data_IF_012540030748
#
_entry.id   IF_012540030748
#
_cell.length_a   1.000
_cell.length_b   1.000
_cell.length_c   1.000
_cell.angle_alpha   90.00
_cell.angle_beta   90.00
_cell.angle_gamma   90.00
#
_symmetry.space_group_name_H-M   'P 1'
#
loop_
_entity.id
_entity.type
_entity.pdbx_description
1 polymer ?
#
# COMPACT_ATOMS: atom_id res chain seq x y z
N UNK A 1 -2.34 -7.99 -48.87
CA UNK A 1 -2.91 -6.94 -47.92
C UNK A 1 -4.07 -8.28 -47.12
N UNK A 2 -3.59 -8.53 -46.04
CA UNK A 2 -4.06 -9.24 -45.22
C UNK A 2 -5.44 -8.50 -44.97
N UNK A 3 -6.87 -9.26 -45.25
CA UNK A 3 -8.33 -8.48 -44.73
C UNK A 3 -8.41 -8.85 -43.44
N UNK A 4 -8.46 -8.19 -42.87
CA UNK A 4 -8.89 -8.09 -41.46
C UNK A 4 -10.20 -8.81 -41.32
N UNK A 5 -10.16 -9.93 -41.06
CA UNK A 5 -11.91 -10.34 -40.93
C UNK A 5 -12.23 -10.52 -39.58
N UNK A 6 -13.36 -9.39 -40.01
CA UNK A 6 -14.18 -8.91 -38.66
C UNK A 6 -15.06 -10.34 -38.17
N UNK A 7 -15.59 -10.63 -36.77
CA UNK A 7 -16.42 -11.57 -36.54
C UNK A 7 -17.91 -10.82 -36.61
N UNK A 8 -18.77 -11.00 -37.05
CA UNK A 8 -20.06 -10.41 -36.62
C UNK A 8 -20.62 -10.78 -35.66
N UNK A 9 -21.19 -10.72 -34.30
CA UNK A 9 -21.84 -10.77 -33.54
C UNK A 9 -23.48 -11.30 -33.59
N UNK A 10 -23.74 -12.55 -33.48
CA UNK A 10 -25.38 -12.92 -34.15
C UNK A 10 -26.20 -12.08 -32.74
N UNK A 11 -27.46 -12.15 -32.91
CA UNK A 11 -28.40 -11.08 -32.31
C UNK A 11 -28.68 -11.71 -30.81
N UNK A 12 -28.66 -13.17 -30.72
CA UNK A 12 -28.12 -14.02 -29.58
C UNK A 12 -27.30 -13.42 -28.63
N UNK A 13 -26.08 -13.69 -29.04
CA UNK A 13 -24.74 -13.57 -28.20
C UNK A 13 -24.69 -11.57 -28.04
N UNK A 14 -25.59 -10.75 -29.02
CA UNK A 14 -25.56 -10.12 -28.28
C UNK A 14 -27.13 -9.49 -26.88
N UNK A 15 -27.82 -10.15 -27.29
CA UNK A 15 -28.63 -10.64 -25.66
C UNK A 15 -27.46 -10.97 -24.63
N UNK A 16 -26.52 -11.64 -24.36
CA UNK A 16 -25.80 -12.25 -23.55
C UNK A 16 -25.13 -11.14 -23.24
N UNK A 17 -24.84 -10.18 -24.21
CA UNK A 17 -23.33 -9.62 -23.51
C UNK A 17 -24.80 -8.45 -22.88
N UNK A 18 -25.70 -8.23 -23.32
CA UNK A 18 -26.41 -7.10 -22.29
C UNK A 18 -26.80 -7.59 -21.35
N UNK A 19 -26.98 -8.86 -21.00
CA UNK A 19 -27.58 -9.08 -19.78
C UNK A 19 -26.25 -9.50 -18.77
N UNK A 20 -25.07 -10.04 -19.30
CA UNK A 20 -23.71 -9.34 -18.64
C UNK A 20 -23.47 -8.15 -18.30
N UNK A 21 -23.71 -7.60 -19.05
CA UNK A 21 -23.66 -5.84 -18.95
C UNK A 21 -24.11 -5.08 -18.08
N UNK A 22 -25.87 -5.49 -17.89
CA UNK A 22 -26.61 -5.18 -16.96
C UNK A 22 -26.35 -6.03 -15.44
N UNK A 23 -25.75 -7.16 -15.37
CA UNK A 23 -25.24 -8.13 -14.43
C UNK A 23 -23.92 -6.99 -13.45
N UNK A 24 -22.62 -6.49 -14.53
CA UNK A 24 -22.01 -5.64 -14.16
C UNK A 24 -22.50 -4.37 -13.93
N UNK A 25 -23.17 -3.71 -14.15
CA UNK A 25 -23.68 -3.00 -13.70
C UNK A 25 -24.64 -2.62 -12.15
N UNK A 26 -25.43 -3.29 -12.15
CA UNK A 26 -25.75 -3.91 -11.14
C UNK A 26 -24.94 -4.18 -9.81
N UNK A 27 -24.19 -5.05 -10.18
CA UNK A 27 -22.54 -5.41 -9.13
C UNK A 27 -21.93 -4.26 -8.80
N UNK A 28 -21.75 -3.72 -9.82
CA UNK A 28 -21.15 -2.30 -9.63
C UNK A 28 -21.71 -1.04 -9.17
N UNK A 29 -22.63 -0.83 -9.13
CA UNK A 29 -23.40 -0.16 -8.10
C UNK A 29 -23.72 -0.54 -6.38
N UNK A 30 -23.67 -1.78 -6.35
CA UNK A 30 -24.39 -2.47 -5.17
C UNK A 30 -22.75 -2.35 -4.56
N UNK A 31 -21.78 -2.71 -5.17
CA UNK A 31 -20.41 -2.04 -4.45
C UNK A 31 -19.96 -0.86 -4.04
N UNK A 32 -20.25 -0.03 -4.68
CA UNK A 32 -20.39 1.50 -4.96
C UNK A 32 -21.06 1.74 -3.68
N UNK A 33 -22.38 1.67 -3.54
CA UNK A 33 -23.43 1.63 -2.34
C UNK A 33 -22.63 1.16 -1.11
N UNK A 34 -22.27 0.13 -1.00
CA UNK A 34 -21.73 -0.59 -0.26
C UNK A 34 -20.41 0.24 0.50
N UNK A 35 -19.59 0.61 -0.51
CA UNK A 35 -18.16 1.18 -0.12
C UNK A 35 -18.32 2.91 0.73
N UNK A 36 -19.35 3.61 0.29
CA UNK A 36 -19.56 4.67 0.45
C UNK A 36 -20.52 4.76 1.60
N UNK A 37 -21.49 3.67 2.01
CA UNK A 37 -22.53 3.54 3.09
C UNK A 37 -21.37 2.94 4.39
N UNK A 38 -20.63 2.50 4.39
CA UNK A 38 -19.35 1.86 5.25
C UNK A 38 -18.32 2.54 5.47
N UNK A 39 -17.77 3.48 4.57
CA UNK A 39 -16.92 4.29 4.60
C UNK A 39 -17.79 5.95 5.17
N UNK A 40 -18.68 5.82 5.33
CA UNK A 40 -19.33 7.06 5.57
C UNK A 40 -18.96 8.55 4.51
N UNK A 41 -19.01 8.06 3.14
CA UNK A 41 -18.26 8.96 1.95
C UNK A 41 -19.64 9.60 1.37
N UNK A 42 -19.27 10.54 1.19
CA UNK A 42 -20.89 11.35 -0.02
C UNK A 42 -19.70 11.29 -1.59
N UNK A 43 -20.18 9.94 -1.90
CA UNK A 43 -19.81 10.13 -3.90
C UNK A 43 -20.86 10.20 -4.42
N UNK A 44 -20.65 11.20 -5.81
CA UNK A 44 -21.98 10.78 -6.84
C UNK A 44 -22.23 9.37 -7.70
N UNK A 45 -22.55 8.67 -6.66
CA UNK A 45 -23.19 7.73 -7.50
C UNK A 45 -23.61 7.09 -8.62
N UNK A 46 -25.02 8.10 -8.82
CA UNK A 46 -25.68 8.43 -9.65
C UNK A 46 -24.75 8.63 -11.32
N UNK A 47 -23.99 10.08 -11.25
CA UNK A 47 -23.26 10.30 -12.07
C UNK A 47 -22.07 8.54 -12.39
N UNK A 48 -21.62 8.28 -11.76
CA UNK A 48 -20.31 7.06 -11.52
C UNK A 48 -21.62 6.11 -12.38
N UNK A 49 -22.73 5.53 -11.75
CA UNK A 49 -23.44 4.54 -12.62
C UNK A 49 -23.72 4.97 -14.35
N UNK A 50 -23.98 6.36 -14.32
CA UNK A 50 -24.89 6.74 -15.55
C UNK A 50 -23.69 7.00 -17.00
N UNK A 51 -22.24 7.31 -16.34
CA UNK A 51 -20.88 6.80 -17.00
C UNK A 51 -20.51 6.20 -17.52
N UNK A 52 -20.59 4.84 -16.74
CA UNK A 52 -20.29 3.21 -16.90
C UNK A 52 -21.24 2.82 -17.96
N UNK A 53 -22.64 2.82 -17.32
CA UNK A 53 -23.80 2.37 -18.30
C UNK A 53 -23.33 3.02 -20.14
N UNK A 54 -22.94 4.67 -20.04
CA UNK A 54 -22.86 5.04 -21.06
C UNK A 54 -21.46 4.12 -21.92
N UNK A 55 -20.45 3.99 -21.14
CA UNK A 55 -18.98 3.29 -21.62
C UNK A 55 -18.93 2.06 -22.08
N UNK A 56 -19.85 1.23 -21.40
CA UNK A 56 -20.01 0.09 -21.46
C UNK A 56 -21.10 -0.51 -22.73
N UNK A 57 -21.94 0.77 -23.04
CA UNK A 57 -23.24 0.36 -23.92
C UNK A 57 -22.37 0.53 -25.51
N UNK A 58 -21.28 1.87 -25.12
CA UNK A 58 -20.31 2.51 -26.86
C UNK A 58 -20.14 1.23 -26.82
N UNK A 59 -19.21 0.26 -26.09
CA UNK A 59 -18.61 -0.78 -26.12
C UNK A 59 -19.18 -2.11 -27.47
N UNK A 60 -20.67 -2.41 -26.54
CA UNK A 60 -22.46 -3.13 -27.55
C UNK A 60 -22.36 -2.16 -28.49
N UNK A 61 -22.39 -1.00 -29.18
CA UNK A 61 -22.47 -0.04 -29.89
C UNK A 61 -21.63 -0.13 -31.23
N UNK A 62 -20.52 -0.88 -30.78
CA UNK A 62 -19.35 -0.97 -31.93
C UNK A 62 -19.49 -2.33 -32.55
N UNK A 63 -19.67 -2.33 -34.23
CA UNK A 63 -19.98 -3.35 -34.61
C UNK A 63 -19.01 -4.08 -35.77
N UNK A 64 -17.73 -3.78 -35.54
CA UNK A 64 -16.26 -4.40 -35.56
C UNK A 64 -15.71 -4.59 -34.68
N UNK A 65 -15.52 -5.91 -34.69
CA UNK A 65 -14.01 -6.78 -33.51
C UNK A 65 -13.30 -7.46 -34.62
N UNK A 66 -11.91 -7.16 -34.07
CA UNK A 66 -10.79 -7.19 -34.61
C UNK A 66 -10.59 -8.31 -33.51
N UNK A 67 -11.01 -9.67 -34.17
CA UNK A 67 -10.00 -10.91 -33.28
C UNK A 67 -8.55 -10.34 -32.60
N UNK A 68 -8.15 -10.22 -31.16
CA UNK A 68 -7.28 -10.30 -30.80
C UNK A 68 -6.55 -11.47 -30.63
N UNK A 69 -5.25 -11.41 -30.55
CA UNK A 69 -4.64 -12.58 -30.28
C UNK A 69 -4.07 -12.66 -28.79
N UNK A 70 -4.30 -13.09 -27.70
CA UNK A 70 -3.39 -12.60 -26.52
C UNK A 70 -3.18 -14.32 -25.96
N UNK A 71 -1.69 -14.20 -25.81
CA UNK A 71 -1.27 -15.17 -25.50
C UNK A 71 -0.76 -16.45 -26.53
N UNK A 72 -1.07 -16.26 -28.14
CA UNK A 72 -2.05 -16.99 -28.73
C UNK A 72 -2.97 -17.96 -29.11
N UNK A 73 -3.87 -17.56 -28.34
CA UNK A 73 -5.53 -17.75 -28.35
C UNK A 73 -6.45 -16.63 -28.73
N UNK A 74 -7.27 -17.34 -29.50
CA UNK A 74 -8.24 -16.69 -30.50
C UNK A 74 -9.42 -16.23 -29.43
N UNK A 75 -9.69 -15.17 -28.87
CA UNK A 75 -10.75 -14.72 -28.29
C UNK A 75 -11.83 -14.58 -29.45
N UNK A 76 -12.96 -15.07 -28.86
CA UNK A 76 -14.32 -14.64 -30.01
C UNK A 76 -14.51 -12.81 -29.65
N UNK A 77 -15.21 -12.83 -30.65
CA UNK A 77 -15.71 -11.02 -30.23
C UNK A 77 -16.60 -10.73 -29.58
N UNK A 78 -17.35 -12.17 -28.86
CA UNK A 78 -18.22 -11.87 -27.43
C UNK A 78 -17.73 -11.74 -26.79
N UNK A 79 -16.58 -12.46 -26.30
CA UNK A 79 -15.34 -12.49 -25.36
C UNK A 79 -14.39 -11.34 -25.22
N UNK A 80 -14.04 -10.82 -26.24
CA UNK A 80 -13.15 -9.58 -26.65
C UNK A 80 -14.22 -8.44 -25.36
N UNK A 81 -15.61 -8.36 -26.41
CA UNK A 81 -16.44 -7.29 -25.15
C UNK A 81 -16.68 -7.23 -23.88
N UNK A 82 -16.84 -8.45 -23.49
CA UNK A 82 -17.43 -9.21 -22.12
C UNK A 82 -15.66 -8.52 -21.24
N UNK A 83 -14.86 -8.98 -21.99
CA UNK A 83 -13.57 -8.03 -21.34
C UNK A 83 -12.94 -7.00 -21.33
N UNK A 84 -14.02 -6.17 -21.89
CA UNK A 84 -13.44 -4.42 -22.44
C UNK A 84 -14.44 -4.07 -21.42
N UNK A 85 -15.75 -4.78 -21.40
CA UNK A 85 -16.50 -4.10 -20.38
C UNK A 85 -16.19 -4.03 -18.80
N UNK A 86 -15.71 -5.57 -18.93
CA UNK A 86 -15.11 -5.71 -17.46
C UNK A 86 -14.08 -4.57 -16.95
N UNK A 87 -12.73 -4.25 -18.13
CA UNK A 87 -12.00 -3.54 -17.65
C UNK A 87 -12.47 -2.45 -17.76
N UNK A 88 -13.11 -1.68 -18.03
CA UNK A 88 -13.91 -0.55 -18.38
C UNK A 88 -14.32 -0.36 -16.90
N UNK A 89 -15.37 -1.38 -15.99
CA UNK A 89 -15.78 -0.82 -14.79
C UNK A 89 -14.60 -1.24 -13.91
N UNK A 90 -13.51 -2.04 -13.87
CA UNK A 90 -12.38 -2.05 -13.17
C UNK A 90 -11.34 -0.70 -13.05
N UNK A 91 -11.79 -0.11 -14.20
CA UNK A 91 -10.89 1.14 -14.23
C UNK A 91 -11.86 2.62 -13.93
N UNK A 92 -12.92 2.28 -13.88
CA UNK A 92 -13.97 3.53 -13.21
C UNK A 92 -13.53 3.07 -11.42
N UNK A 93 -14.03 1.92 -11.23
CA UNK A 93 -13.50 1.76 -9.79
C UNK A 93 -12.48 2.20 -9.51
N UNK A 94 -10.92 1.98 -9.72
CA UNK A 94 -10.21 2.20 -9.56
C UNK A 94 -10.18 4.35 -9.80
N UNK A 95 -10.16 4.58 -10.50
CA UNK A 95 -10.49 6.13 -10.60
C UNK A 95 -10.83 7.00 -9.69
N UNK A 96 -12.69 6.75 -9.13
CA UNK A 96 -13.01 6.32 -8.09
C UNK A 96 -12.16 6.66 -6.42
N UNK A 97 -11.39 5.29 -6.35
CA UNK A 97 -10.95 4.97 -5.34
C UNK A 97 -9.44 5.97 -5.33
N UNK A 98 -9.06 6.33 -6.36
CA UNK A 98 -7.72 7.31 -6.37
C UNK A 98 -7.94 8.42 -6.23
N UNK A 99 -9.20 8.85 -6.85
CA UNK A 99 -9.39 10.04 -6.43
C UNK A 99 -10.16 10.62 -5.12
N UNK A 100 -10.61 9.75 -4.20
CA UNK A 100 -10.94 9.63 -2.79
C UNK A 100 -9.46 9.93 -2.33
N UNK A 101 -8.55 8.84 -2.91
CA UNK A 101 -7.15 8.87 -1.69
C UNK A 101 -6.53 9.96 -1.97
N UNK A 102 -6.24 10.74 -3.01
CA UNK A 102 -5.87 11.30 -3.00
C UNK A 102 -7.16 12.87 -2.30
N UNK A 103 -7.72 12.88 -2.36
CA UNK A 103 -8.37 13.92 -1.58
C UNK A 103 -7.92 13.45 0.48
N UNK A 104 -8.16 12.29 0.70
CA UNK A 104 -7.57 11.98 1.91
C UNK A 104 -6.02 12.44 2.43
N UNK A 105 -5.08 11.72 1.18
CA UNK A 105 -3.82 12.47 1.69
C UNK A 105 -3.73 14.36 1.41
N UNK A 106 -4.42 14.34 0.48
CA UNK A 106 -4.36 16.26 0.71
C UNK A 106 -4.67 16.64 1.56
N UNK A 107 -5.63 16.33 2.37
CA UNK A 107 -6.09 16.72 4.01
C UNK A 107 -4.64 16.68 4.75
N UNK A 108 -3.86 15.96 4.19
CA UNK A 108 -2.55 16.03 5.12
C UNK A 108 -2.12 17.90 5.34
N UNK A 109 -2.24 18.25 4.26
CA UNK A 109 -1.90 20.09 4.01
C UNK A 109 -2.54 20.68 5.33
N UNK A 110 -3.66 20.56 5.65
CA UNK A 110 -4.46 21.32 6.43
C UNK A 110 -3.70 20.58 8.13
N UNK A 111 -2.91 20.29 8.45
CA UNK A 111 -2.28 19.53 9.48
C UNK A 111 -0.87 20.00 9.89
N UNK A 112 -0.45 20.35 11.22
CA UNK A 112 0.57 21.06 11.71
C UNK A 112 1.82 19.92 11.03
N UNK A 113 2.76 20.49 10.82
CA UNK A 113 3.96 19.57 10.50
C UNK A 113 3.87 19.13 11.59
N UNK A 114 3.86 18.98 13.12
CA UNK A 114 4.21 18.19 14.52
C UNK A 114 2.86 17.53 14.58
N UNK A 115 2.27 17.01 13.52
CA UNK A 115 0.80 16.62 13.99
C UNK A 115 0.93 14.83 14.42
N UNK A 116 0.30 14.52 15.37
CA UNK A 116 -0.10 12.84 15.67
C UNK A 116 -0.03 12.08 14.78
N UNK A 117 -0.87 12.38 13.85
CA UNK A 117 -1.67 11.85 12.28
C UNK A 117 -0.31 11.40 11.65
N UNK A 118 0.47 12.14 11.48
CA UNK A 118 1.57 12.55 10.57
C UNK A 118 2.69 12.12 11.38
N UNK A 119 2.99 10.89 12.04
CA UNK A 119 3.81 10.39 12.49
C UNK A 119 3.93 8.62 12.51
N UNK A 120 4.96 8.12 12.51
CA UNK A 120 5.05 6.85 12.28
C UNK A 120 5.48 6.26 10.79
N UNK A 121 5.21 4.72 10.68
CA UNK A 121 5.45 4.11 9.12
C UNK A 121 4.31 4.90 8.14
N UNK A 122 4.66 5.15 6.45
CA UNK A 122 3.95 5.73 5.57
C UNK A 122 2.21 5.22 5.79
N UNK A 123 2.67 3.67 5.76
CA UNK A 123 1.21 2.78 6.20
C UNK A 123 0.45 3.45 7.25
N UNK A 124 1.17 3.67 8.90
CA UNK A 124 0.15 4.20 9.94
C UNK A 124 -0.39 5.31 9.35
N UNK A 125 0.25 6.45 8.97
CA UNK A 125 0.42 7.48 8.40
C UNK A 125 -1.36 7.32 7.43
N UNK A 126 -1.20 6.71 6.40
CA UNK A 126 -1.83 6.61 5.69
C UNK A 126 -3.70 5.86 6.49
N UNK A 127 -2.71 5.10 6.88
CA UNK A 127 -4.54 4.51 7.66
C UNK A 127 -4.51 5.85 8.82
N UNK A 128 -4.09 6.61 9.59
CA UNK A 128 -4.64 7.61 10.20
C UNK A 128 -5.14 8.82 9.88
N UNK A 129 -4.60 9.32 8.54
CA UNK A 129 -5.10 10.08 7.24
C UNK A 129 -6.47 9.99 7.05
N UNK A 130 -6.97 8.68 6.47
CA UNK A 130 -7.97 8.05 6.45
C UNK A 130 -9.18 8.07 7.36
N UNK A 131 -9.06 7.59 8.76
CA UNK A 131 -9.78 7.50 9.35
C UNK A 131 -10.09 9.03 9.84
N UNK A 132 -8.93 9.87 10.26
CA UNK A 132 -9.32 11.44 10.31
C UNK A 132 -10.18 12.24 9.52
N UNK A 133 -9.96 11.87 7.93
CA UNK A 133 -10.75 12.38 6.82
C UNK A 133 -12.05 11.78 6.79
N UNK A 134 -12.29 10.46 7.04
CA UNK A 134 -13.60 10.09 6.67
C UNK A 134 -14.73 9.74 8.26
N UNK A 135 -13.99 10.05 9.21
CA UNK A 135 -15.03 9.64 10.84
C UNK A 135 -14.77 11.06 11.61
N UNK A 136 -13.63 11.61 11.39
CA UNK A 136 -13.44 13.26 11.65
C UNK A 136 -12.24 13.23 12.96
N UNK A 137 -12.51 13.91 14.03
CA UNK A 137 -11.63 14.18 15.01
C UNK A 137 -12.20 13.22 16.18
N UNK A 138 -12.22 11.79 15.90
CA UNK A 138 -11.98 10.96 17.14
C UNK A 138 -10.63 10.73 17.75
N UNK A 139 -10.44 10.24 18.76
CA UNK A 139 -9.18 9.91 19.34
C UNK A 139 -9.24 8.66 18.80
N UNK A 140 -7.56 8.03 18.71
CA UNK A 140 -7.58 6.89 18.09
C UNK A 140 -7.89 5.30 18.50
N UNK A 141 -7.97 5.85 19.95
CA UNK A 141 -7.86 4.93 20.87
C UNK A 141 -9.56 4.64 20.64
N UNK A 142 -10.38 5.11 20.56
CA UNK A 142 -11.86 5.36 20.41
C UNK A 142 -12.32 4.86 18.76
N UNK A 143 -11.32 4.89 17.72
CA UNK A 143 -12.07 4.34 16.46
C UNK A 143 -11.79 3.03 16.25
N UNK A 144 -13.02 2.47 16.22
CA UNK A 144 -13.23 1.05 15.66
C UNK A 144 -12.38 0.78 14.18
N UNK A 145 -12.02 -0.06 14.25
CA UNK A 145 -11.12 -0.49 12.47
C UNK A 145 -11.95 -0.42 11.15
N UNK A 146 -11.74 0.36 10.59
CA UNK A 146 -12.71 0.44 9.23
C UNK A 146 -12.82 -0.80 8.98
N UNK A 147 -14.28 -1.09 8.73
CA UNK A 147 -15.17 -2.21 8.40
C UNK A 147 -14.88 -3.00 6.88
N UNK A 148 -14.51 -4.04 6.80
CA UNK A 148 -14.30 -4.53 5.84
C UNK A 148 -15.46 -4.42 5.27
N UNK A 149 -15.04 -4.27 3.38
CA UNK A 149 -16.13 -4.04 2.73
C UNK A 149 -16.06 -5.60 1.74
N UNK A 150 -17.60 -6.47 2.30
CA UNK A 150 -17.66 -7.26 1.86
C UNK A 150 -17.31 -7.71 0.43
N UNK A 151 -16.78 -8.32 -0.30
CA UNK A 151 -16.78 -9.04 -1.93
C UNK A 151 -18.30 -9.61 -1.73
N UNK A 152 -18.95 -8.69 -2.62
CA UNK A 152 -20.14 -8.91 -3.57
C UNK A 152 -20.03 -10.04 -4.53
N UNK A 153 -20.24 -11.28 -4.76
CA UNK A 153 -20.19 -12.20 -5.85
C UNK A 153 -20.58 -11.14 -7.54
N UNK A 154 -20.06 -11.77 -8.46
CA UNK A 154 -19.80 -11.20 -9.82
C UNK A 154 -19.13 -10.06 -10.43
N UNK A 155 -18.40 -9.53 -9.41
CA UNK A 155 -17.45 -7.95 -9.83
C UNK A 155 -16.01 -8.05 -9.29
N UNK A 156 -15.28 -8.64 -9.83
CA UNK A 156 -13.77 -8.61 -9.30
C UNK A 156 -13.42 -6.69 -9.32
N UNK A 157 -13.64 -6.29 -9.04
CA UNK A 157 -13.65 -4.80 -8.20
C UNK A 157 -13.17 -4.48 -7.30
N UNK A 158 -11.83 -5.35 -6.81
CA UNK A 158 -10.70 -5.26 -5.56
C UNK A 158 -10.76 -3.26 -5.44
N UNK A 159 -10.79 -2.88 -6.39
CA UNK A 159 -10.82 -1.35 -6.25
C UNK A 159 -11.93 -1.22 -4.97
N UNK A 160 -12.93 -1.23 -4.80
CA UNK A 160 -13.40 -1.24 -3.41
C UNK A 160 -13.37 -1.94 -2.27
N UNK A 161 -12.18 -1.94 -1.92
CA UNK A 161 -11.46 -2.66 -0.44
C UNK A 161 -10.82 -1.04 0.18
N UNK A 162 -10.72 -1.48 1.49
CA UNK A 162 -10.09 -0.99 2.66
C UNK A 162 -8.74 -0.70 1.78
N UNK A 163 -8.02 -2.25 1.95
CA UNK A 163 -6.91 -2.46 1.71
C UNK A 163 -6.50 -1.50 0.20
N UNK A 164 -6.58 -1.55 -1.09
CA UNK A 164 -6.72 -0.90 -1.98
C UNK A 164 -6.97 0.54 -1.66
N UNK A 165 -7.52 1.72 -0.70
CA UNK A 165 -7.66 2.90 -0.59
C UNK A 165 -6.43 3.36 0.51
N UNK A 166 -5.90 2.59 1.23
CA UNK A 166 -5.60 2.89 2.44
C UNK A 166 -3.59 2.34 1.09
N UNK A 167 -3.26 1.57 0.66
CA UNK A 167 -2.43 1.71 -0.61
C UNK A 167 -2.53 2.89 -1.15
N UNK A 168 -3.39 3.34 -1.95
CA UNK A 168 -3.28 4.00 -2.57
C UNK A 168 -3.08 5.86 -1.93
N UNK A 169 -3.70 5.87 -0.72
CA UNK A 169 -3.43 7.39 -0.11
C UNK A 169 -2.09 7.05 0.27
N UNK A 170 -1.36 6.07 1.34
CA UNK A 170 -0.02 5.41 0.85
C UNK A 170 1.08 6.44 0.18
N UNK A 171 0.61 5.60 -1.32
CA UNK A 171 1.31 5.80 -2.07
C UNK A 171 1.53 7.57 -3.02
N UNK A 172 0.17 8.38 -3.10
CA UNK A 172 0.10 9.32 -2.95
C UNK A 172 0.61 10.19 -1.85
N UNK A 173 0.46 10.03 -0.48
CA UNK A 173 1.14 10.92 0.69
C UNK A 173 2.43 10.59 0.68
N UNK A 174 3.13 9.59 -0.43
CA UNK A 174 4.78 9.20 0.14
C UNK A 174 5.32 10.14 -0.87
N UNK A 175 4.46 9.97 -2.63
CA UNK A 175 4.90 10.60 -3.28
C UNK A 175 5.03 12.47 -3.55
N UNK A 176 3.91 12.93 -2.75
CA UNK A 176 3.83 14.12 -2.60
C UNK A 176 4.66 14.83 -1.28
N UNK A 177 4.21 14.23 -0.09
CA UNK A 177 4.38 14.94 1.03
C UNK A 177 4.95 14.79 2.12
N UNK A 178 5.23 13.34 1.85
CA UNK A 178 6.42 12.57 2.94
C UNK A 178 7.79 13.08 2.92
N UNK A 179 8.21 13.22 4.07
CA UNK A 179 9.24 13.99 4.55
C UNK A 179 10.04 13.11 5.52
N UNK A 180 11.50 12.33 5.34
CA UNK A 180 12.39 12.02 6.29
C UNK A 180 13.16 12.41 7.12
N UNK A 181 13.02 12.41 8.13
CA UNK A 181 14.25 12.31 9.06
C UNK A 181 15.42 11.93 8.59
N UNK A 182 16.44 13.19 8.76
CA UNK A 182 17.87 12.78 8.50
C UNK A 182 18.16 11.73 9.88
N UNK A 183 19.29 11.00 9.75
CA UNK A 183 19.56 9.96 10.72
C UNK A 183 20.48 10.77 11.64
N UNK A 184 20.37 11.07 12.39
CA UNK A 184 20.88 11.64 13.96
C UNK A 184 21.84 10.55 14.86
N UNK A 185 23.24 11.56 15.77
CA UNK A 185 23.94 10.62 16.55
C UNK A 185 22.86 9.89 17.62
N UNK A 186 21.30 10.19 17.78
CA UNK A 186 20.87 9.32 18.66
C UNK A 186 20.09 8.34 18.10
N UNK A 187 19.52 8.53 16.70
CA UNK A 187 19.23 7.44 15.83
C UNK A 187 20.10 6.10 15.74
N UNK A 188 21.45 6.40 15.27
CA UNK A 188 22.33 6.11 15.07
C UNK A 188 23.02 5.17 16.37
N UNK A 189 22.60 5.56 17.29
CA UNK A 189 22.98 4.69 18.64
C UNK A 189 22.11 3.62 18.83
N UNK A 190 20.70 3.97 19.61
CA UNK A 190 19.59 3.31 19.44
C UNK A 190 19.86 2.11 18.61
N UNK A 191 19.98 2.22 16.98
CA UNK A 191 20.33 1.46 15.96
C UNK A 191 21.21 0.70 16.37
N UNK A 192 22.33 0.82 16.33
CA UNK A 192 23.37 0.38 16.93
C UNK A 192 22.95 -0.86 18.39
N UNK A 193 22.06 -0.55 19.18
CA UNK A 193 21.96 -0.83 20.25
C UNK A 193 21.29 -2.05 19.59
N UNK A 194 20.02 -1.81 19.01
CA UNK A 194 19.01 -2.76 18.25
C UNK A 194 20.20 -3.93 17.87
N UNK A 195 21.28 -3.39 16.99
CA UNK A 195 21.67 -4.74 16.41
C UNK A 195 22.51 -5.90 16.95
N UNK A 196 23.46 -4.96 18.47
CA UNK A 196 24.11 -5.46 19.10
C UNK A 196 24.20 -5.94 20.02
N UNK A 197 23.44 -4.92 21.23
CA UNK A 197 23.39 -5.36 22.59
C UNK A 197 21.92 -6.49 23.03
N UNK A 198 22.53 -7.80 23.71
CA UNK A 198 21.60 -8.65 23.62
C UNK A 198 21.17 -8.16 24.83
N UNK A 199 19.31 -7.65 24.59
CA UNK A 199 18.42 -7.75 25.72
C UNK A 199 17.94 -8.80 26.65
N UNK A 200 19.51 -9.26 27.40
CA UNK A 200 19.06 -10.12 28.83
C UNK A 200 17.13 -10.40 29.55
N UNK A 201 16.46 -9.57 28.15
CA UNK A 201 15.35 -10.01 28.83
C UNK A 201 14.53 -10.80 27.60
N UNK A 202 14.18 -12.11 27.52
CA UNK A 202 13.65 -13.04 26.77
C UNK A 202 12.38 -12.08 25.95
N UNK A 203 12.55 -11.10 24.96
CA UNK A 203 11.30 -10.33 24.75
C UNK A 203 10.56 -11.29 24.55
N UNK A 204 9.51 -11.91 25.19
CA UNK A 204 8.66 -13.29 24.72
C UNK A 204 7.75 -13.37 23.69
N UNK A 205 7.69 -12.58 22.83
CA UNK A 205 7.29 -12.53 21.50
C UNK A 205 7.93 -12.73 20.28
N UNK A 206 9.46 -12.42 20.01
CA UNK A 206 10.41 -12.67 19.10
C UNK A 206 11.75 -12.88 19.26
N UNK A 207 12.20 -14.06 18.84
CA UNK A 207 13.87 -14.57 18.56
C UNK A 207 13.76 -13.41 17.53
N UNK A 208 14.30 -11.98 17.64
CA UNK A 208 14.64 -10.72 16.77
C UNK A 208 15.98 -11.36 16.09
N UNK A 209 16.03 -11.07 14.73
CA UNK A 209 17.01 -11.18 13.83
C UNK A 209 18.20 -10.16 14.36
N UNK A 210 19.23 -10.43 14.85
CA UNK A 210 20.37 -9.23 15.43
C UNK A 210 21.48 -9.46 14.93
N UNK A 211 22.54 -8.73 14.95
CA UNK A 211 23.92 -9.13 13.82
C UNK A 211 25.07 -9.04 15.84
N UNK A 212 24.88 -9.23 16.59
CA UNK A 212 25.47 -10.25 17.80
C UNK A 212 26.51 -11.32 17.39
N UNK A 213 26.52 -12.09 16.16
CA UNK A 213 27.13 -13.50 16.00
C UNK A 213 28.56 -12.12 14.85
N UNK A 214 28.37 -11.24 14.64
CA UNK A 214 29.42 -10.10 14.22
C UNK A 214 30.67 -9.66 15.04
N UNK A 215 30.02 -9.79 16.54
CA UNK A 215 31.27 -9.46 17.53
C UNK A 215 32.28 -11.16 18.09
N UNK A 216 31.80 -12.13 17.18
CA UNK A 216 32.44 -13.08 17.73
C UNK A 216 33.95 -12.98 16.70
N UNK A 217 33.71 -11.91 15.85
CA UNK A 217 34.74 -12.45 14.61
C UNK A 217 35.90 -11.77 15.74
N UNK A 218 37.26 -11.93 15.55
CA UNK A 218 38.57 -11.77 16.05
C UNK A 218 38.99 -10.16 15.35
N UNK A 219 38.56 -9.67 14.18
CA UNK A 219 38.36 -8.56 13.43
C UNK A 219 37.38 -7.99 12.95
N UNK A 220 37.57 -6.50 12.81
CA UNK A 220 35.66 -6.50 12.17
C UNK A 220 36.02 -6.81 10.62
N UNK A 221 34.55 -7.02 10.20
CA UNK A 221 34.46 -7.50 8.69
C UNK A 221 34.30 -6.30 7.90
N UNK A 222 34.35 -6.24 6.42
CA UNK A 222 34.60 -5.36 5.17
C UNK A 222 33.00 -4.45 5.95
N UNK A 223 33.67 -3.28 5.27
CA UNK A 223 31.94 -2.14 5.49
C UNK A 223 30.95 -2.72 4.75
N UNK A 224 31.33 -3.06 3.30
CA UNK A 224 29.99 -3.54 2.54
C UNK A 224 29.66 -4.60 3.36
N UNK A 225 30.39 -5.68 3.58
CA UNK A 225 29.20 -6.55 4.37
C UNK A 225 28.27 -6.28 5.39
N UNK A 226 29.39 -5.72 6.30
CA UNK A 226 28.55 -4.39 7.44
C UNK A 226 27.45 -4.09 6.72
N UNK A 227 27.05 -3.49 5.89
CA UNK A 227 26.01 -2.78 5.06
C UNK A 227 25.15 -3.39 4.70
N UNK A 228 25.34 -4.59 4.04
CA UNK A 228 24.63 -5.87 3.76
C UNK A 228 23.91 -6.25 4.85
N UNK A 229 24.30 -6.75 6.08
CA UNK A 229 24.32 -7.52 6.73
C UNK A 229 22.58 -6.47 7.74
N UNK A 230 23.30 -4.94 7.73
CA UNK A 230 22.18 -4.15 8.59
C UNK A 230 20.94 -3.86 7.73
N UNK A 231 21.79 -3.85 6.66
CA UNK A 231 20.13 -3.66 5.12
C UNK A 231 18.98 -4.63 5.49
N UNK A 232 19.67 -5.90 5.59
CA UNK A 232 19.26 -7.55 5.85
C UNK A 232 18.40 -7.79 7.20
N UNK A 233 18.72 -7.59 7.68
CA UNK A 233 18.10 -7.46 9.28
C UNK A 233 17.42 -6.39 9.58
N UNK A 234 17.40 -5.45 9.24
CA UNK A 234 16.29 -4.13 9.33
C UNK A 234 14.89 -4.66 7.96
N UNK A 235 15.16 -4.92 7.01
CA UNK A 235 14.26 -5.23 6.04
C UNK A 235 13.19 -6.67 6.60
N UNK A 236 14.21 -7.78 7.52
CA UNK A 236 13.47 -8.98 8.40
C UNK A 236 12.77 -8.30 9.46
N UNK A 237 13.19 -7.52 9.92
CA UNK A 237 12.26 -6.97 11.04
C UNK A 237 10.82 -6.45 10.41
N UNK A 238 11.41 -5.94 9.19
CA UNK A 238 10.09 -4.91 9.15
C UNK A 238 8.97 -6.36 8.22
N UNK A 239 9.24 -6.99 7.62
CA UNK A 239 8.50 -8.09 7.25
C UNK A 239 7.36 -8.66 8.08
N UNK A 240 8.44 -9.35 9.42
CA UNK A 240 8.33 -10.44 10.76
C UNK A 240 7.32 -9.86 11.87
N UNK A 241 7.36 -8.33 11.57
CA UNK A 241 6.66 -7.37 13.08
C UNK A 241 5.29 -7.61 12.93
N UNK A 242 4.24 -8.08 13.94
CA UNK A 242 2.79 -8.30 13.72
C UNK A 242 2.44 -6.39 13.96
N UNK A 243 2.24 -6.46 12.38
CA UNK A 243 1.61 -4.85 11.98
C UNK A 243 0.79 -4.41 12.75
N UNK A 244 1.04 -3.32 13.34
CA UNK A 244 -0.30 -2.59 13.94
C UNK A 244 0.22 -2.24 15.82
N UNK A 245 0.61 -3.04 16.52
CA UNK A 245 1.05 -2.87 17.88
C UNK A 245 2.62 -2.26 18.05
N UNK A 246 3.74 -2.26 17.75
CA UNK A 246 4.91 -2.60 17.76
C UNK A 246 5.71 -1.42 16.58
N UNK A 247 5.15 -1.05 15.59
CA UNK A 247 6.06 -0.75 14.08
C UNK A 247 6.16 0.69 14.96
N UNK A 248 5.65 1.34 16.01
CA UNK A 248 6.58 2.55 16.57
C UNK A 248 7.64 1.82 18.11
N UNK A 249 9.13 1.57 16.83
CA UNK A 249 9.64 0.36 17.39
C UNK A 249 10.73 1.98 18.62
N UNK A 250 9.64 2.55 19.56
CA UNK A 250 10.39 3.15 20.93
C UNK A 250 10.77 1.79 21.37
N UNK A 251 12.42 1.72 21.42
CA UNK A 251 12.70 0.71 22.88
C UNK A 251 12.08 1.40 23.87
N UNK A 252 11.64 -0.17 24.32
CA UNK A 252 10.85 0.18 25.66
C UNK A 252 11.08 1.07 26.51
N UNK A 253 12.31 1.52 26.74
CA UNK A 253 12.62 2.28 27.63
C UNK A 253 13.17 3.70 27.39
N UNK A 254 12.78 4.71 27.33
CA UNK A 254 12.83 5.94 27.56
C UNK A 254 13.50 6.85 25.90
N UNK A 255 12.86 6.39 24.68
CA UNK A 255 13.42 7.25 23.79
C UNK A 255 12.27 6.99 22.67
N UNK A 256 11.51 8.24 22.11
CA UNK A 256 10.50 8.20 21.05
C UNK A 256 10.85 8.24 19.67
N UNK A 257 12.25 7.46 19.47
CA UNK A 257 12.58 7.34 18.11
C UNK A 257 11.63 6.59 17.07
N UNK A 258 11.37 6.90 16.43
CA UNK A 258 10.37 5.69 15.22
C UNK A 258 11.25 5.58 13.82
N UNK A 259 12.24 4.57 13.44
CA UNK A 259 12.61 4.17 12.95
C UNK A 259 12.43 4.37 11.10
N UNK A 260 10.84 4.29 11.16
CA UNK A 260 10.09 4.34 9.60
C UNK A 260 10.19 6.07 9.64
N UNK A 261 10.25 7.05 10.26
CA UNK A 261 10.20 7.94 9.66
C UNK A 261 11.82 8.43 9.36
N UNK A 262 12.75 7.74 9.28
CA UNK A 262 13.71 7.91 8.81
C UNK A 262 14.06 7.89 7.49
N UNK A 263 15.11 8.59 6.89
CA UNK A 263 15.56 7.53 5.56
C UNK A 263 16.17 5.98 5.38
N UNK A 264 15.20 5.20 4.37
CA UNK A 264 15.98 4.02 4.55
C UNK A 264 17.29 3.96 4.47
N UNK A 265 17.39 2.48 5.32
CA UNK A 265 19.05 2.08 5.04
C UNK A 265 19.90 2.11 4.03
N UNK A 266 19.02 1.61 2.70
CA UNK A 266 19.31 1.85 1.37
C UNK A 266 19.63 3.40 0.46
N UNK A 267 19.57 3.97 1.56
CA UNK A 267 19.43 5.19 0.76
C UNK A 267 20.24 6.40 1.25
N UNK A 268 20.55 6.05 2.72
CA UNK A 268 21.33 7.00 3.74
C UNK A 268 22.67 7.01 3.13
N UNK A 269 23.05 8.49 3.94
CA UNK A 269 24.43 8.98 3.44
C UNK A 269 25.79 8.22 4.33
N UNK A 270 26.86 8.30 3.16
CA UNK A 270 28.02 7.15 4.04
C UNK A 270 28.28 8.25 5.22
N UNK A 271 28.15 9.09 5.84
CA UNK A 271 28.78 9.58 7.11
C UNK A 271 28.14 8.57 8.12
N UNK A 272 26.55 8.57 7.72
CA UNK A 272 25.78 7.81 8.99
C UNK A 272 26.25 6.15 8.54
N UNK A 273 26.76 5.37 7.84
CA UNK A 273 27.20 4.18 7.42
C UNK A 273 28.33 4.23 8.64
N UNK A 274 29.70 5.22 8.10
CA UNK A 274 30.67 5.30 8.79
C UNK A 274 30.58 5.40 10.41
N UNK A 275 29.50 5.85 11.01
CA UNK A 275 29.27 6.57 12.52
C UNK A 275 28.19 5.09 12.59
N UNK A 276 27.64 4.55 12.14
CA UNK A 276 27.55 2.92 12.32
C UNK A 276 28.22 2.12 12.54
N UNK A 277 29.42 1.85 11.43
CA UNK A 277 30.82 0.96 11.20
C UNK A 277 31.40 1.32 12.48
N UNK A 278 31.93 2.94 12.75
CA UNK A 278 32.74 3.26 14.31
C UNK A 278 32.22 2.88 15.54
N UNK A 279 30.59 2.55 15.43
CA UNK A 279 30.23 2.19 16.48
C UNK A 279 30.28 0.45 16.36
N UNK A 280 29.95 -0.34 15.50
CA UNK A 280 30.29 -1.34 15.91
C UNK A 280 31.61 -1.95 15.78
N UNK A 281 32.79 -1.47 15.15
CA UNK A 281 34.23 -1.46 15.71
C UNK A 281 34.27 -1.08 17.15
N UNK A 282 33.46 -0.36 18.08
CA UNK A 282 33.85 0.13 19.52
C UNK A 282 33.22 -1.11 20.05
N UNK A 283 32.10 -1.36 19.61
CA UNK A 283 31.61 -2.50 20.31
C UNK A 283 32.43 -3.79 20.23
N UNK A 284 32.84 -4.53 19.16
CA UNK A 284 33.84 -5.26 18.89
C UNK A 284 35.15 -5.80 19.75
N UNK A 285 35.41 -3.94 20.12
CA UNK A 285 36.78 -3.73 20.99
C UNK A 285 36.67 -4.21 22.21
N UNK A 286 35.24 -4.01 22.99
CA UNK A 286 34.40 -3.98 24.16
C UNK A 286 34.20 -5.33 24.50
N UNK A 287 34.04 -6.43 23.28
CA UNK A 287 33.55 -8.06 23.11
C UNK A 287 34.47 -8.67 23.48
N UNK A 288 36.06 -8.28 22.46
CA UNK A 288 37.29 -9.19 22.90
C UNK A 288 38.40 -9.12 24.41
#
# INVERSE_FOLDING_TARGET
MSDIAYQDISKEELQELEDERQELLEGFKLHLALFCKLLNVELNQQGAVASISWLTNVCLSSHKHIPKKEGGVLISGQGYLSLKMEETVKLAASTIVNDLARNIADSSQKLLVNDIILRGSPESIAAKLTQHYLFGHKRFYDIDPIPDIPSVHHCHVDAFSVDHLLSKVEEHYVNQYHRYKLWNGRATALFTSYLFDTKSELHPYFIAPNLIHLLDEPEPVEKKWFKDECIECWLELHAEAPMHAYTEIAYPDDSGVIFEEYVPLTVVSEDVWDALYERYKNKLKGHV
#
